data_IF_113310082628
#
_entry.id   IF_113310082628
#
_cell.length_a   1.000
_cell.length_b   1.000
_cell.length_c   1.000
_cell.angle_alpha   90.00
_cell.angle_beta   90.00
_cell.angle_gamma   90.00
#
_symmetry.space_group_name_H-M   'P 1'
#
loop_
_entity.id
_entity.type
_entity.pdbx_description
1 polymer ?
#
# COMPACT_ATOMS: atom_id res chain seq x y z
N UNK A 1 -22.67 13.00 26.45
CA UNK A 1 -22.43 11.72 26.46
C UNK A 1 -20.98 11.41 25.48
N UNK A 2 -20.16 11.12 26.04
CA UNK A 2 -19.24 10.02 25.03
C UNK A 2 -19.05 8.77 24.85
N UNK A 3 -19.60 8.86 24.09
CA UNK A 3 -19.52 7.23 23.34
C UNK A 3 -18.17 6.36 23.48
N UNK A 4 -17.87 5.93 24.62
CA UNK A 4 -16.65 4.81 24.59
C UNK A 4 -16.91 4.02 23.20
N UNK A 5 -15.69 4.64 22.64
CA UNK A 5 -15.37 3.08 21.37
C UNK A 5 -15.07 1.81 22.25
N UNK A 6 -15.62 1.08 22.16
CA UNK A 6 -15.46 -0.37 22.88
C UNK A 6 -14.53 -0.97 21.64
N UNK A 7 -13.41 -1.04 22.43
CA UNK A 7 -12.43 -1.77 21.51
C UNK A 7 -12.14 -3.11 21.92
N UNK A 8 -13.28 -3.37 20.78
CA UNK A 8 -13.51 -4.91 20.26
C UNK A 8 -12.56 -5.37 19.38
N UNK A 9 -11.58 -6.11 20.13
CA UNK A 9 -10.59 -6.41 19.41
C UNK A 9 -10.90 -7.43 18.73
N UNK A 10 -10.27 -7.49 17.19
CA UNK A 10 -10.76 -8.26 16.18
C UNK A 10 -9.59 -9.29 16.40
N UNK A 11 -10.67 -10.53 15.69
CA UNK A 11 -9.94 -11.48 15.73
C UNK A 11 -8.60 -11.77 16.03
N UNK A 12 -6.96 -12.74 16.34
CA UNK A 12 -5.97 -12.72 15.76
C UNK A 12 -5.24 -12.48 15.01
N UNK A 13 -6.19 -12.95 14.22
CA UNK A 13 -5.66 -13.88 12.69
C UNK A 13 -6.18 -12.80 11.79
N UNK A 14 -6.82 -11.46 12.31
CA UNK A 14 -7.83 -10.48 11.16
C UNK A 14 -6.67 -9.11 10.34
N UNK A 15 -7.13 -9.02 9.14
CA UNK A 15 -5.45 -8.94 8.32
C UNK A 15 -5.72 -6.92 8.80
N UNK A 16 -4.75 -6.59 8.93
CA UNK A 16 -4.51 -4.84 9.30
C UNK A 16 -5.88 -4.11 7.75
N UNK A 17 -6.27 -4.40 7.06
CA UNK A 17 -7.44 -3.97 6.46
C UNK A 17 -8.24 -4.08 7.37
N UNK A 18 -8.86 -5.07 7.58
CA UNK A 18 -9.69 -5.25 8.32
C UNK A 18 -9.98 -4.48 9.60
N UNK A 19 -8.92 -3.86 10.61
CA UNK A 19 -8.45 -3.29 11.36
C UNK A 19 -9.09 -1.67 11.03
N UNK A 20 -8.10 -1.44 9.81
CA UNK A 20 -8.45 -0.03 9.82
C UNK A 20 -9.65 0.36 8.82
N UNK A 21 -10.70 -0.99 7.98
CA UNK A 21 -11.77 -1.16 7.66
C UNK A 21 -12.59 -0.96 9.03
N UNK A 22 -12.86 -1.68 9.99
CA UNK A 22 -13.97 -1.36 10.85
C UNK A 22 -13.34 -0.07 11.91
N UNK A 23 -12.17 0.24 11.88
CA UNK A 23 -12.19 1.85 12.77
C UNK A 23 -12.68 2.87 12.02
N UNK A 24 -12.30 2.89 10.52
CA UNK A 24 -13.19 4.17 9.73
C UNK A 24 -14.95 3.63 9.77
N UNK A 25 -14.74 2.79 9.81
CA UNK A 25 -16.71 2.79 10.36
C UNK A 25 -17.17 3.18 11.35
N UNK A 26 -16.65 2.48 12.17
CA UNK A 26 -16.69 2.93 13.84
C UNK A 26 -16.53 4.62 14.05
N UNK A 27 -15.95 4.96 13.54
CA UNK A 27 -15.96 6.43 13.37
C UNK A 27 -16.91 7.49 12.20
N UNK A 28 -17.18 7.03 11.51
CA UNK A 28 -17.80 7.63 10.50
C UNK A 28 -17.15 8.40 9.49
N UNK A 29 -15.59 8.14 9.75
CA UNK A 29 -14.49 8.96 9.10
C UNK A 29 -13.95 8.91 7.35
N UNK A 30 -15.01 8.00 6.87
CA UNK A 30 -14.37 7.30 5.39
C UNK A 30 -13.74 8.84 4.67
N UNK A 31 -15.07 9.79 4.61
CA UNK A 31 -15.10 10.61 3.65
C UNK A 31 -13.96 11.51 3.80
N UNK A 32 -13.35 11.70 4.79
CA UNK A 32 -12.12 12.69 5.88
C UNK A 32 -10.83 11.89 5.64
N UNK A 33 -10.89 10.74 5.16
CA UNK A 33 -9.49 9.83 5.31
C UNK A 33 -9.13 9.04 3.52
N UNK A 34 -7.89 10.16 3.57
CA UNK A 34 -7.55 9.17 2.50
C UNK A 34 -6.71 8.05 2.50
N UNK A 35 -7.28 6.92 1.74
CA UNK A 35 -6.95 5.17 1.56
C UNK A 35 -5.88 4.95 1.21
N UNK A 36 -4.61 4.63 1.62
CA UNK A 36 -4.00 3.93 0.33
C UNK A 36 -3.53 2.75 0.72
N UNK A 37 -3.50 1.58 -0.47
CA UNK A 37 -3.39 0.21 -0.15
C UNK A 37 -2.13 -0.05 -0.92
N UNK A 38 -2.01 -1.56 -1.69
CA UNK A 38 -1.19 -1.94 -2.13
C UNK A 38 -1.61 -3.31 -2.37
N UNK A 39 -1.10 -3.98 -4.10
CA UNK A 39 -1.31 -5.23 -4.30
C UNK A 39 0.14 -5.21 -4.95
N UNK A 40 0.56 -6.76 -4.87
CA UNK A 40 1.38 -7.39 -5.96
C UNK A 40 1.94 -8.67 -5.21
N UNK A 41 1.97 -8.79 -3.59
CA UNK A 41 2.29 -9.52 -2.70
C UNK A 41 0.78 -10.81 -2.82
N UNK A 42 1.62 -12.54 -2.87
CA UNK A 42 1.12 -13.20 -2.91
C UNK A 42 0.45 -13.42 -1.28
N UNK A 43 -0.62 -13.08 -0.87
CA UNK A 43 -1.72 -13.13 0.66
C UNK A 43 -2.51 -14.34 0.61
N UNK A 44 -2.37 -15.40 -0.54
CA UNK A 44 -3.63 -16.68 -0.40
C UNK A 44 -2.19 -17.80 -0.37
N UNK A 45 -1.03 -17.51 -0.07
CA UNK A 45 -0.10 -18.62 -0.19
C UNK A 45 -0.13 -20.02 0.76
N UNK A 46 -1.11 -19.63 1.57
CA UNK A 46 -1.04 -20.88 2.32
C UNK A 46 -1.88 -22.21 1.62
N UNK A 47 -2.99 -21.42 0.96
CA UNK A 47 -3.63 -22.54 -0.24
C UNK A 47 -3.47 -23.04 -1.18
N UNK A 48 -3.09 -24.06 -1.19
CA UNK A 48 -2.49 -25.21 -1.87
C UNK A 48 -3.05 -26.05 -3.21
N UNK A 49 -4.60 -25.88 -2.67
CA UNK A 49 -5.40 -26.36 -3.90
C UNK A 49 -6.28 -25.02 -4.73
N UNK A 50 -5.62 -23.93 -4.67
CA UNK A 50 -5.72 -23.24 -5.55
C UNK A 50 -4.51 -22.69 -6.36
N UNK A 51 -4.95 -22.07 -7.29
CA UNK A 51 -4.12 -21.69 -8.44
C UNK A 51 -3.43 -20.12 -8.22
N UNK A 52 -2.09 -20.58 -7.49
CA UNK A 52 -1.60 -19.55 -6.85
C UNK A 52 -1.10 -18.26 -7.54
N UNK A 53 -0.99 -18.39 -9.25
CA UNK A 53 -0.81 -17.20 -9.70
C UNK A 53 -1.46 -16.27 -10.09
N UNK A 54 -2.51 -16.57 -9.55
CA UNK A 54 -3.80 -15.39 -10.08
C UNK A 54 -3.94 -14.76 -8.44
N UNK A 55 -3.05 -14.75 -7.38
CA UNK A 55 -3.05 -14.12 -6.21
C UNK A 55 -1.99 -13.52 -5.69
N UNK A 56 -1.00 -13.40 -7.00
CA UNK A 56 0.52 -12.83 -6.50
C UNK A 56 0.90 -11.96 -7.84
N UNK A 57 1.63 -11.71 -7.92
CA UNK A 57 2.45 -10.74 -9.19
C UNK A 57 1.63 -9.71 -9.34
N UNK A 58 1.83 -8.89 -10.78
CA UNK A 58 1.45 -7.57 -11.36
C UNK A 58 0.57 -8.01 -11.99
N UNK A 59 -0.04 -9.24 -12.56
CA UNK A 59 -0.96 -9.24 -13.93
C UNK A 59 -2.28 -8.80 -13.44
N UNK A 60 -2.89 -8.39 -14.64
CA UNK A 60 -4.13 -8.09 -14.32
C UNK A 60 -5.32 -8.85 -13.42
N UNK A 61 -5.67 -10.14 -13.26
CA UNK A 61 -5.91 -10.73 -12.43
C UNK A 61 -5.61 -10.87 -11.10
N UNK A 62 -4.21 -10.59 -10.76
CA UNK A 62 -4.10 -10.32 -9.29
C UNK A 62 -4.78 -9.02 -9.05
N UNK A 63 -4.53 -8.25 -9.91
CA UNK A 63 -4.64 -6.96 -9.36
C UNK A 63 -6.20 -6.76 -8.92
N UNK A 64 -7.09 -7.06 -9.94
CA UNK A 64 -8.82 -7.15 -9.67
C UNK A 64 -9.18 -8.09 -8.55
N UNK A 65 -8.30 -8.91 -8.43
CA UNK A 65 -9.07 -9.66 -6.92
C UNK A 65 -8.28 -9.38 -5.96
N UNK A 66 -7.35 -8.77 -5.90
CA UNK A 66 -6.33 -8.13 -5.05
C UNK A 66 -7.71 -6.39 -4.98
N UNK A 67 -7.97 -5.77 -5.69
CA UNK A 67 -8.21 -4.81 -5.27
C UNK A 67 -10.13 -5.14 -4.55
N UNK A 68 -10.46 -6.33 -5.46
CA UNK A 68 -11.72 -6.52 -4.65
C UNK A 68 -11.96 -7.20 -3.31
N UNK A 69 -11.18 -7.61 -3.22
CA UNK A 69 -10.67 -8.19 -1.77
C UNK A 69 -10.48 -7.53 -1.11
N UNK A 70 -9.38 -6.05 -0.75
CA UNK A 70 -9.55 -5.13 -0.69
C UNK A 70 -10.25 -4.04 0.14
N UNK A 71 -10.95 -3.82 -1.01
CA UNK A 71 -12.58 -3.24 -1.23
C UNK A 71 -13.35 -3.59 0.41
N UNK A 72 -13.48 -5.45 0.19
CA UNK A 72 -13.87 -6.07 1.08
C UNK A 72 -13.79 -5.51 2.65
N UNK A 73 -12.12 -6.22 2.89
CA UNK A 73 -11.52 -5.95 4.24
C UNK A 73 -11.54 -4.84 4.85
N UNK A 74 -11.41 -3.86 3.97
CA UNK A 74 -11.38 -2.04 4.10
C UNK A 74 -13.00 -1.29 4.27
N UNK A 75 -13.76 -2.13 4.38
CA UNK A 75 -15.35 -1.83 4.09
C UNK A 75 -15.77 -1.09 3.84
N UNK A 76 -15.42 -0.69 2.17
CA UNK A 76 -15.41 0.56 1.87
C UNK A 76 -15.34 0.16 0.55
N UNK A 77 -16.29 1.56 -0.41
CA UNK A 77 -16.76 0.99 -1.77
C UNK A 77 -15.32 1.63 -2.88
N UNK A 78 -14.70 2.78 -2.68
CA UNK A 78 -13.67 3.01 -3.00
C UNK A 78 -12.29 3.66 -2.35
N UNK A 79 -11.04 3.21 -2.62
CA UNK A 79 -9.79 3.28 -2.11
C UNK A 79 -9.05 4.62 -3.32
N UNK A 80 -8.06 5.59 -2.40
CA UNK A 80 -7.79 6.75 -3.18
C UNK A 80 -6.27 6.58 -3.73
N UNK A 81 -5.51 5.85 -3.14
CA UNK A 81 -4.62 5.37 -3.78
C UNK A 81 -4.34 3.59 -3.40
N UNK A 82 -4.26 3.28 -5.02
CA UNK A 82 -3.83 1.78 -4.98
C UNK A 82 -2.33 1.74 -5.66
N UNK A 83 -1.08 1.32 -5.14
CA UNK A 83 -0.09 1.18 -5.01
C UNK A 83 -0.11 -0.22 -5.97
N UNK A 84 0.74 -0.41 -7.31
CA UNK A 84 1.83 -1.59 -7.46
C UNK A 84 3.14 -1.62 -6.41
N UNK A 85 3.40 -2.66 -5.49
CA UNK A 85 3.90 -2.79 -4.63
C UNK A 85 4.97 -2.94 -4.48
N UNK A 86 5.49 -3.76 -5.76
CA UNK A 86 7.18 -4.44 -5.61
C UNK A 86 6.56 -5.09 -7.44
N UNK A 87 8.00 -4.46 -8.38
CA UNK A 87 7.74 -5.03 -9.93
C UNK A 87 8.49 -6.34 -9.91
N UNK A 88 7.65 -7.28 -10.43
CA UNK A 88 7.80 -8.51 -10.58
C UNK A 88 8.99 -9.16 -11.67
N UNK A 89 8.69 -8.12 -12.86
CA UNK A 89 9.15 -8.46 -14.12
C UNK A 89 8.04 -9.04 -14.71
N UNK A 90 6.94 -10.09 -14.55
CA UNK A 90 6.31 -11.38 -14.47
C UNK A 90 5.26 -10.25 -15.93
N UNK A 91 5.09 -8.79 -15.94
CA UNK A 91 4.29 -8.54 -17.13
C UNK A 91 4.71 -7.12 -17.56
N UNK A 92 4.39 -7.00 -18.65
CA UNK A 92 5.40 -5.68 -19.37
C UNK A 92 4.58 -4.41 -18.65
N UNK A 93 4.98 -3.18 -19.10
CA UNK A 93 4.38 -1.99 -18.41
C UNK A 93 3.65 -1.46 -19.38
N UNK A 94 3.29 -1.85 -20.62
CA UNK A 94 2.26 -1.80 -21.42
C UNK A 94 0.78 -2.49 -21.06
N UNK A 95 1.03 -3.49 -20.69
CA UNK A 95 -0.06 -4.28 -20.02
C UNK A 95 -0.48 -4.37 -18.95
N UNK A 96 0.22 -3.53 -17.83
CA UNK A 96 0.44 -3.26 -16.45
C UNK A 96 -0.69 -1.59 -16.45
N UNK A 97 -0.12 -0.58 -17.24
CA UNK A 97 -0.43 0.34 -17.39
C UNK A 97 -1.83 0.18 -18.14
N UNK A 98 -2.06 -0.28 -19.19
CA UNK A 98 -3.38 -0.88 -19.45
C UNK A 98 -4.47 -1.23 -18.34
N UNK A 99 -4.12 -2.43 -17.84
CA UNK A 99 -4.98 -2.87 -16.79
C UNK A 99 -5.38 -2.01 -15.59
N UNK A 100 -4.42 -0.65 -14.94
CA UNK A 100 -4.52 0.26 -14.01
C UNK A 100 -5.45 1.04 -15.19
N UNK A 101 -5.54 1.24 -15.95
CA UNK A 101 -6.72 2.17 -16.54
C UNK A 101 -7.78 1.41 -16.68
N UNK A 102 -8.08 0.06 -17.22
CA UNK A 102 -9.23 -0.27 -17.30
C UNK A 102 -9.76 -0.65 -16.09
N UNK A 103 -9.05 -0.72 -14.86
CA UNK A 103 -10.36 -0.01 -13.35
C UNK A 103 -9.94 1.15 -13.38
N UNK A 104 -9.81 1.85 -13.48
CA UNK A 104 -10.42 3.60 -13.51
C UNK A 104 -11.89 3.75 -14.43
N UNK A 105 -11.82 3.32 -15.59
CA UNK A 105 -12.11 3.85 -16.52
C UNK A 105 -13.49 2.85 -16.12
N UNK A 106 -13.57 1.98 -15.42
CA UNK A 106 -14.90 1.09 -15.10
C UNK A 106 -15.58 2.22 -13.93
N UNK A 107 -14.82 2.94 -12.98
CA UNK A 107 -14.90 3.92 -12.14
C UNK A 107 -15.83 5.26 -12.55
N UNK A 108 -15.36 5.77 -13.42
CA UNK A 108 -15.89 6.73 -14.54
C UNK A 108 -14.81 7.21 -15.31
N UNK A 109 -15.49 7.22 -16.45
CA UNK A 109 -15.27 8.22 -18.30
C UNK A 109 -13.81 9.40 -17.86
N UNK A 110 -12.61 8.94 -18.16
CA UNK A 110 -11.14 9.44 -18.32
C UNK A 110 -11.33 9.37 -19.73
N UNK A 111 -11.21 10.89 -20.13
CA UNK A 111 -10.54 11.51 -21.47
C UNK A 111 -9.86 10.51 -21.93
N UNK A 112 -10.51 10.63 -23.37
CA UNK A 112 -10.29 10.50 -24.69
C UNK A 112 -8.67 10.48 -25.07
N UNK A 113 -8.31 9.00 -24.55
CA UNK A 113 -6.69 8.70 -25.26
C UNK A 113 -5.91 8.85 -24.15
N UNK A 114 -6.32 8.75 -22.69
CA UNK A 114 -5.01 9.57 -21.51
C UNK A 114 -5.43 8.24 -20.42
N UNK A 115 -4.43 7.71 -20.50
CA UNK A 115 -4.15 6.62 -19.40
C UNK A 115 -3.54 7.37 -18.38
N UNK A 116 -3.74 6.78 -16.95
CA UNK A 116 -3.35 7.39 -16.00
C UNK A 116 -2.16 7.66 -15.51
N UNK A 117 -1.44 8.99 -15.58
CA UNK A 117 -0.19 8.82 -14.87
C UNK A 117 0.07 8.38 -13.51
N UNK A 118 1.11 7.25 -13.09
CA UNK A 118 1.64 7.79 -11.48
C UNK A 118 1.98 8.87 -11.11
N UNK A 119 1.09 8.64 -9.79
CA UNK A 119 0.68 10.12 -8.78
C UNK A 119 1.57 10.03 -8.05
N UNK A 120 2.06 8.62 -7.46
CA UNK A 120 3.04 8.90 -6.03
C UNK A 120 4.16 7.71 -5.95
N UNK A 121 5.84 7.40 -5.69
CA UNK A 121 6.08 6.78 -6.03
C UNK A 121 6.65 6.39 -4.38
N UNK A 122 6.87 5.36 -4.06
CA UNK A 122 7.24 5.06 -2.78
C UNK A 122 8.40 3.92 -2.74
N UNK A 123 9.14 4.48 -2.11
CA UNK A 123 10.63 3.60 -2.12
C UNK A 123 11.72 3.84 -0.61
N UNK A 124 12.53 3.32 -0.65
CA UNK A 124 13.10 3.08 0.43
C UNK A 124 14.24 4.55 0.56
N UNK A 125 14.29 5.17 1.57
CA UNK A 125 15.41 6.00 1.79
C UNK A 125 15.56 6.75 2.88
N UNK A 126 16.94 6.75 3.45
CA UNK A 126 17.05 7.30 4.93
C UNK A 126 18.42 7.91 4.81
N UNK A 127 18.84 9.04 5.95
CA UNK A 127 20.38 9.05 6.16
C UNK A 127 21.89 8.53 5.47
N UNK A 128 21.17 7.37 5.80
CA UNK A 128 22.39 6.10 5.61
C UNK A 128 22.27 5.36 4.17
N UNK A 129 21.05 5.56 3.42
CA UNK A 129 20.86 4.94 2.02
C UNK A 129 19.79 5.85 1.07
N UNK A 130 20.72 6.64 0.47
CA UNK A 130 20.27 8.11 -0.48
C UNK A 130 20.81 7.67 -1.52
N UNK A 131 20.64 6.39 -2.47
CA UNK A 131 20.53 6.08 -4.31
C UNK A 131 19.14 6.69 -4.82
N UNK A 132 18.33 7.01 -3.84
CA UNK A 132 16.68 7.25 -4.23
C UNK A 132 17.30 9.10 -4.98
N UNK A 133 18.07 9.79 -4.12
CA UNK A 133 18.70 10.81 -4.61
C UNK A 133 19.35 11.26 -5.66
N UNK A 134 19.65 9.85 -6.40
CA UNK A 134 20.43 9.87 -7.61
C UNK A 134 19.74 9.57 -8.76
N UNK A 135 18.78 9.26 -8.47
CA UNK A 135 17.64 8.92 -10.15
C UNK A 135 16.57 9.45 -9.86
N UNK A 136 15.94 8.71 -8.63
CA UNK A 136 14.15 8.86 -8.24
C UNK A 136 14.01 10.42 -7.97
N UNK A 137 14.63 10.81 -7.35
CA UNK A 137 13.85 12.57 -7.12
C UNK A 137 14.02 13.20 -8.28
N UNK A 138 15.08 13.35 -9.44
CA UNK A 138 15.25 14.16 -9.97
C UNK A 138 14.04 13.62 -11.32
N UNK A 139 14.04 12.54 -11.23
CA UNK A 139 13.02 11.71 -12.16
C UNK A 139 11.37 11.97 -11.97
N UNK A 140 11.06 12.01 -10.70
CA UNK A 140 9.80 12.25 -9.46
C UNK A 140 9.92 14.08 -10.22
N UNK A 141 10.65 14.96 -9.75
CA UNK A 141 10.50 16.28 -9.94
C UNK A 141 9.92 16.61 -11.57
N UNK A 142 11.09 16.19 -12.65
CA UNK A 142 10.54 16.48 -13.87
C UNK A 142 9.06 15.95 -14.02
N UNK A 143 8.17 14.81 -13.69
CA UNK A 143 7.26 13.70 -14.51
C UNK A 143 6.20 14.64 -13.22
N UNK A 144 6.77 15.20 -11.64
CA UNK A 144 5.38 16.04 -11.58
C UNK A 144 4.78 14.06 -10.26
N UNK A 145 5.66 13.85 -9.68
CA UNK A 145 4.97 12.74 -9.80
C UNK A 145 6.09 12.63 -7.82
N UNK A 146 4.62 12.58 -7.14
CA UNK A 146 4.89 13.06 -5.75
C UNK A 146 5.60 11.68 -5.28
N UNK A 147 6.67 11.90 -3.73
CA UNK A 147 7.38 10.97 -3.33
C UNK A 147 6.68 10.56 -1.89
N UNK A 148 6.80 9.42 -1.20
CA UNK A 148 6.37 8.52 -0.31
C UNK A 148 7.71 7.43 0.43
N UNK A 149 8.47 8.17 0.77
CA UNK A 149 9.87 7.33 1.55
C UNK A 149 9.45 6.81 2.69
N UNK A 150 9.68 5.26 2.66
CA UNK A 150 9.90 4.56 3.73
C UNK A 150 10.86 4.44 4.52
N UNK A 151 11.28 3.89 5.42
CA UNK A 151 12.47 3.44 6.50
C UNK A 151 13.28 4.78 7.20
N UNK A 152 12.38 5.66 6.82
CA UNK A 152 13.11 7.14 7.23
C UNK A 152 13.93 7.16 8.65
N UNK A 153 13.75 6.00 9.66
CA UNK A 153 13.84 5.34 11.33
C UNK A 153 15.64 4.80 11.17
N UNK A 154 15.96 4.18 9.61
CA UNK A 154 16.59 2.73 9.48
C UNK A 154 16.24 1.84 10.36
N UNK A 155 14.66 1.52 10.77
CA UNK A 155 14.41 0.28 11.05
C UNK A 155 14.86 1.11 13.27
N UNK A 156 15.08 2.38 13.37
CA UNK A 156 15.05 2.66 14.57
C UNK A 156 16.60 2.97 15.25
N UNK A 157 17.56 2.63 14.35
CA UNK A 157 18.92 2.97 14.11
C UNK A 157 19.20 4.44 14.45
N UNK A 158 17.92 5.43 14.00
CA UNK A 158 18.38 7.04 14.18
C UNK A 158 18.12 7.63 15.27
N UNK A 159 18.50 6.95 16.48
CA UNK A 159 18.22 7.44 17.93
C UNK A 159 19.29 7.73 18.81
N UNK A 160 18.93 8.47 19.99
CA UNK A 160 20.34 8.76 20.72
C UNK A 160 21.07 8.12 21.20
N UNK A 161 22.05 7.88 21.73
CA UNK A 161 23.22 7.11 22.28
C UNK A 161 21.99 6.69 23.91
N UNK A 162 21.78 7.45 24.90
CA UNK A 162 20.39 7.31 25.47
C UNK A 162 19.72 5.82 25.30
N UNK A 163 18.96 6.62 24.09
CA UNK A 163 17.60 5.89 23.67
C UNK A 163 17.97 4.65 22.91
N UNK A 164 19.53 4.17 22.75
CA UNK A 164 19.85 2.74 22.29
C UNK A 164 20.20 2.45 23.56
N UNK A 165 20.72 2.53 24.50
CA UNK A 165 20.81 1.71 25.29
C UNK A 165 19.71 1.17 26.56
N UNK A 166 18.80 1.81 26.30
CA UNK A 166 17.74 1.77 27.35
C UNK A 166 16.48 0.70 26.55
N UNK A 167 16.97 0.83 25.60
CA UNK A 167 16.28 -0.56 24.23
C UNK A 167 16.87 -1.36 24.32
N UNK A 168 18.45 -1.62 24.38
CA UNK A 168 18.97 -2.39 24.68
C UNK A 168 18.89 -3.56 26.24
N UNK A 169 18.70 -2.96 26.95
CA UNK A 169 18.28 -3.32 28.41
C UNK A 169 16.87 -4.22 28.75
N UNK A 170 15.70 -3.44 27.62
CA UNK A 170 14.53 -4.09 27.86
C UNK A 170 14.35 -5.04 26.91
N UNK A 171 15.49 -4.98 25.64
CA UNK A 171 15.47 -6.31 24.43
C UNK A 171 16.59 -6.75 24.08
N UNK A 172 17.19 -7.63 24.98
CA UNK A 172 18.08 -8.05 24.29
C UNK A 172 18.43 -9.20 23.33
N UNK A 173 18.37 -8.67 22.27
CA UNK A 173 17.79 -9.06 20.51
C UNK A 173 18.56 -8.41 19.33
#
# INVERSE_FOLDING_TARGET
>A
MPTLVRHRQLAPDASVQQWVGEWMKSRGNRNETVLATKYSTNYRGAHKDEIQSNFGGNGSKSMKISLKDSLKNLQTTYIDLFYLHQWDYTVSIPELTHSLNGLVVAGKYARCMGLRPFVVYQGMWNAAMRDFERDIIPMCQVEGVGLAPYGILNQGRFQTAKGFEKREKNNPG
#
